data_IF_449056050733
#
_entry.id   IF_449056050733
#
_cell.length_a   1.000
_cell.length_b   1.000
_cell.length_c   1.000
_cell.angle_alpha   90.00
_cell.angle_beta   90.00
_cell.angle_gamma   90.00
#
_symmetry.space_group_name_H-M   'P 1'
#
loop_
_entity.id
_entity.type
_entity.pdbx_description
1 polymer ?
#
# COMPACT_ATOMS: atom_id res chain seq x y z
N UNK A 1 4.05 -14.49 11.74
CA UNK A 1 3.78 -13.10 12.22
C UNK A 1 3.65 -13.68 13.80
N UNK A 2 3.29 -14.13 14.20
CA UNK A 2 2.96 -14.77 15.62
C UNK A 2 3.92 -14.23 16.65
N UNK A 3 5.55 -14.33 16.28
CA UNK A 3 6.75 -14.09 17.20
C UNK A 3 6.83 -12.99 17.01
N UNK A 4 6.39 -11.64 16.78
CA UNK A 4 6.51 -10.54 17.01
C UNK A 4 5.37 -9.89 18.28
N UNK A 5 4.29 -10.45 18.22
CA UNK A 5 3.23 -9.89 18.87
C UNK A 5 3.04 -9.70 20.50
N UNK A 6 2.04 -9.53 21.07
CA UNK A 6 1.77 -9.75 22.68
C UNK A 6 2.82 -10.81 23.43
N UNK A 7 3.58 -10.42 24.32
CA UNK A 7 3.90 -11.37 25.52
C UNK A 7 2.90 -12.26 25.86
N UNK A 8 2.91 -13.42 26.26
CA UNK A 8 2.33 -14.26 27.25
C UNK A 8 1.83 -15.54 26.64
N UNK A 9 1.99 -15.03 25.24
CA UNK A 9 0.77 -16.23 24.16
C UNK A 9 1.65 -17.76 24.43
N UNK A 10 0.30 -18.64 24.46
CA UNK A 10 1.08 -20.06 24.78
C UNK A 10 1.80 -20.09 24.20
N UNK A 11 2.73 -21.53 24.37
CA UNK A 11 3.69 -22.10 24.05
C UNK A 11 4.44 -22.55 22.67
N UNK A 12 5.07 -21.55 21.69
CA UNK A 12 5.52 -21.73 20.27
C UNK A 12 6.30 -20.65 19.55
N UNK A 13 5.88 -19.20 19.97
CA UNK A 13 6.50 -18.33 19.62
C UNK A 13 7.50 -17.29 20.74
N UNK A 14 8.45 -17.94 20.96
CA UNK A 14 9.37 -17.34 21.54
C UNK A 14 10.34 -16.24 20.70
N UNK A 15 10.20 -14.94 21.09
CA UNK A 15 10.50 -13.66 20.62
C UNK A 15 12.04 -14.24 19.96
N UNK A 16 12.51 -14.00 18.37
CA UNK A 16 13.83 -14.68 18.05
C UNK A 16 14.92 -13.95 18.81
N UNK A 17 16.34 -14.17 18.93
CA UNK A 17 17.18 -13.70 19.12
C UNK A 17 17.27 -12.52 18.30
N UNK A 18 17.14 -13.14 17.18
CA UNK A 18 16.92 -11.63 16.44
C UNK A 18 16.66 -12.12 15.20
N UNK A 19 15.45 -11.18 14.49
CA UNK A 19 14.92 -11.15 13.02
C UNK A 19 14.83 -9.77 12.98
N UNK A 20 14.59 -9.86 10.65
CA UNK A 20 14.66 -8.68 10.69
C UNK A 20 13.46 -8.60 9.47
N UNK A 21 12.60 -7.66 9.86
CA UNK A 21 10.94 -7.72 8.92
C UNK A 21 11.55 -6.27 7.96
N UNK A 22 11.37 -6.79 6.60
CA UNK A 22 11.07 -5.83 5.60
C UNK A 22 9.67 -5.82 5.16
N UNK A 23 9.34 -4.61 5.32
CA UNK A 23 7.57 -4.77 4.94
C UNK A 23 7.24 -2.87 4.24
N UNK A 24 6.28 -3.23 3.43
CA UNK A 24 6.22 -1.71 2.88
C UNK A 24 4.99 -0.96 4.06
N UNK A 25 4.19 -0.21 3.14
CA UNK A 25 2.57 0.43 4.18
C UNK A 25 2.30 -0.54 4.80
N UNK A 26 1.80 -1.53 4.27
CA UNK A 26 1.22 -3.22 5.08
C UNK A 26 1.78 -3.00 6.21
N UNK A 27 2.70 -2.63 6.39
CA UNK A 27 2.83 -2.88 7.96
C UNK A 27 2.38 -1.61 9.08
N UNK A 28 1.69 -0.80 8.36
CA UNK A 28 1.37 0.33 9.15
C UNK A 28 0.01 0.13 9.50
N UNK A 29 -1.04 -0.86 9.02
CA UNK A 29 -2.26 -1.20 8.92
C UNK A 29 -2.83 -2.18 9.58
N UNK A 30 -2.97 -2.73 11.23
CA UNK A 30 -3.11 -3.56 11.47
C UNK A 30 -2.10 -4.45 11.57
N UNK A 31 -0.96 -4.61 11.76
CA UNK A 31 0.26 -5.10 12.11
C UNK A 31 0.84 -4.89 14.08
N UNK A 32 0.17 -5.99 14.72
CA UNK A 32 0.12 -6.10 16.10
C UNK A 32 1.70 -6.54 16.54
N UNK A 33 2.74 -5.35 15.97
CA UNK A 33 3.71 -6.43 15.82
C UNK A 33 4.79 -5.17 17.03
N UNK A 34 6.16 -5.57 18.36
CA UNK A 34 6.46 -4.77 18.97
C UNK A 34 7.97 -5.24 18.59
N UNK A 35 8.83 -4.07 17.62
CA UNK A 35 10.03 -4.06 17.46
C UNK A 35 10.77 -3.23 18.38
N UNK A 36 12.47 -3.85 18.28
CA UNK A 36 13.12 -3.01 19.25
C UNK A 36 13.80 -1.72 18.60
N UNK A 37 13.65 -1.81 17.50
CA UNK A 37 14.62 -1.20 16.36
C UNK A 37 13.38 -0.62 14.95
N UNK A 38 13.25 0.65 14.79
CA UNK A 38 12.49 1.40 13.94
C UNK A 38 13.61 1.77 13.02
N UNK A 39 13.27 1.16 11.06
CA UNK A 39 14.38 1.72 10.52
C UNK A 39 12.70 2.25 9.28
N UNK A 40 12.50 3.49 9.10
CA UNK A 40 11.34 3.70 7.94
C UNK A 40 12.20 4.99 7.27
N UNK A 41 11.62 4.77 6.18
CA UNK A 41 11.44 5.91 4.78
C UNK A 41 10.68 7.00 5.68
N UNK A 42 11.15 8.28 5.21
CA UNK A 42 10.04 9.44 5.25
C UNK A 42 8.81 9.00 4.96
N UNK A 43 8.10 9.70 5.62
CA UNK A 43 6.74 9.78 5.22
C UNK A 43 5.63 10.96 5.70
N UNK A 44 4.75 11.15 5.62
CA UNK A 44 3.47 12.43 6.36
C UNK A 44 3.94 12.01 8.29
N UNK A 45 3.90 12.62 9.00
CA UNK A 45 3.81 12.48 10.18
C UNK A 45 3.57 11.74 10.65
N UNK A 46 1.40 11.86 10.34
CA UNK A 46 1.05 10.52 11.20
C UNK A 46 1.33 9.59 11.10
N UNK A 47 1.57 8.89 9.35
CA UNK A 47 2.15 7.56 9.03
C UNK A 47 3.21 7.16 10.15
N UNK A 48 4.11 8.29 9.64
CA UNK A 48 5.55 7.89 10.93
C UNK A 48 5.00 7.54 12.47
N UNK A 49 4.13 8.18 12.55
CA UNK A 49 3.61 7.97 14.06
C UNK A 49 3.30 6.44 14.16
N UNK A 50 2.64 6.54 13.25
CA UNK A 50 1.70 5.33 13.64
C UNK A 50 2.76 3.98 13.10
N UNK A 51 3.86 4.22 12.63
CA UNK A 51 4.78 3.53 12.22
C UNK A 51 5.60 3.41 13.82
N UNK A 52 6.03 4.42 14.67
CA UNK A 52 6.64 4.59 15.60
C UNK A 52 5.55 3.73 16.78
N UNK A 53 4.46 4.01 16.33
CA UNK A 53 3.91 2.83 18.06
C UNK A 53 3.81 1.64 17.63
N UNK A 54 4.42 0.81 16.94
CA UNK A 54 4.95 -0.45 16.55
C UNK A 54 6.82 -0.40 17.43
N UNK A 55 7.05 0.74 17.86
CA UNK A 55 8.15 0.53 18.46
C UNK A 55 8.02 0.66 20.02
N UNK A 56 9.16 -0.63 20.81
CA UNK A 56 8.66 -0.68 22.33
C UNK A 56 7.23 -1.07 22.21
N UNK A 57 6.27 -1.78 21.49
CA UNK A 57 4.66 -1.73 21.53
C UNK A 57 4.27 -2.08 22.89
N UNK A 58 4.61 -3.10 23.37
CA UNK A 58 4.32 -3.81 24.73
C UNK A 58 5.26 -3.50 25.48
N UNK A 59 5.15 -3.22 26.57
CA UNK A 59 5.29 -3.33 27.83
C UNK A 59 6.08 -4.94 28.59
N UNK A 60 7.32 -4.56 28.11
CA UNK A 60 8.65 -6.06 28.35
C UNK A 60 9.18 -5.85 29.23
N UNK A 61 9.65 -7.28 29.77
CA UNK A 61 10.99 -6.74 31.01
C UNK A 61 11.95 -6.23 30.12
N UNK A 62 13.14 -5.06 30.87
CA UNK A 62 14.34 -4.99 30.18
C UNK A 62 15.41 -6.32 29.77
N UNK A 63 15.24 -7.13 30.02
CA UNK A 63 15.96 -8.44 29.74
C UNK A 63 15.57 -9.29 28.81
N UNK A 64 14.25 -8.74 27.72
CA UNK A 64 14.54 -8.87 26.64
C UNK A 64 14.33 -8.39 25.28
N UNK A 65 15.30 -7.13 25.85
CA UNK A 65 15.30 -6.05 25.06
C UNK A 65 17.36 -6.03 24.97
N UNK A 66 17.88 -6.18 23.87
CA UNK A 66 19.25 -6.40 23.27
C UNK A 66 20.14 -4.74 24.42
N UNK A 67 21.29 -5.19 25.43
CA UNK A 67 20.95 -3.56 25.85
C UNK A 67 21.23 -2.64 24.66
N UNK A 68 21.60 -2.63 24.11
CA UNK A 68 21.91 -1.44 23.17
C UNK A 68 20.55 -1.08 22.25
N UNK A 69 19.43 -1.95 22.59
CA UNK A 69 18.05 -1.30 22.11
C UNK A 69 16.91 -1.36 23.05
N UNK A 70 17.47 -1.17 24.37
CA UNK A 70 16.65 -0.88 25.34
C UNK A 70 15.74 0.56 25.52
N UNK A 71 17.08 1.45 24.39
CA UNK A 71 16.18 2.57 24.18
C UNK A 71 15.52 2.87 23.15
N UNK A 72 14.51 3.47 23.22
CA UNK A 72 13.94 3.26 21.77
C UNK A 72 14.53 4.20 20.65
N UNK A 73 14.51 3.74 19.64
CA UNK A 73 15.01 4.61 18.26
C UNK A 73 14.56 4.50 16.87
N UNK A 74 14.57 5.68 16.43
CA UNK A 74 13.96 5.12 15.23
C UNK A 74 15.18 5.91 13.97
N UNK A 75 15.37 5.23 13.61
CA UNK A 75 16.16 5.87 11.93
C UNK A 75 15.53 5.93 10.76
N UNK A 76 15.09 7.34 10.26
CA UNK A 76 14.72 7.75 9.41
C UNK A 76 15.69 7.86 7.92
N UNK A 77 15.36 6.93 6.79
CA UNK A 77 15.95 6.95 5.62
C UNK A 77 15.19 7.15 5.09
N UNK A 78 15.41 7.62 3.39
CA UNK A 78 14.39 7.81 2.22
C UNK A 78 14.34 9.18 2.24
N UNK A 79 15.44 9.64 2.84
CA UNK A 79 15.89 11.21 2.41
C UNK A 79 17.25 11.85 2.70
N UNK A 80 18.01 12.79 1.91
CA UNK A 80 19.24 13.00 1.65
C UNK A 80 18.86 14.73 2.22
N UNK A 81 19.30 15.22 3.33
CA UNK A 81 19.29 16.38 4.03
C UNK A 81 21.03 17.34 3.25
N UNK A 82 20.39 18.54 2.83
CA UNK A 82 21.78 19.06 2.25
C UNK A 82 21.79 20.53 3.62
N UNK A 83 23.09 20.89 3.00
CA UNK A 83 23.43 22.17 3.71
C UNK A 83 22.80 23.07 2.45
N UNK A 84 22.07 23.81 3.42
CA UNK A 84 21.30 24.93 2.29
C UNK A 84 20.81 25.08 1.12
N UNK A 85 19.90 23.70 0.57
CA UNK A 85 19.07 23.86 0.18
C UNK A 85 18.06 22.56 0.88
N UNK A 86 16.66 22.82 0.50
CA UNK A 86 15.76 21.56 0.91
C UNK A 86 16.22 20.39 0.53
N UNK A 87 15.83 19.33 1.24
CA UNK A 87 15.55 18.03 1.12
C UNK A 87 15.19 17.38 0.01
N UNK A 88 16.30 15.97 -0.47
CA UNK A 88 15.51 15.51 -1.34
C UNK A 88 15.26 13.74 -1.38
N UNK A 89 14.34 13.28 -1.58
CA UNK A 89 13.66 11.86 -1.74
C UNK A 89 13.45 10.90 -2.96
N UNK A 90 13.24 9.69 -2.80
CA UNK A 90 13.39 8.73 -3.98
C UNK A 90 12.02 9.35 -4.55
N UNK A 91 12.08 9.18 -5.89
CA UNK A 91 10.96 9.46 -6.90
C UNK A 91 9.47 8.55 -6.77
N UNK A 92 9.76 7.36 -6.37
CA UNK A 92 8.35 6.49 -5.47
C UNK A 92 7.94 7.44 -4.18
N UNK A 93 8.36 8.14 -3.09
CA UNK A 93 7.99 8.48 -2.16
C UNK A 93 7.36 9.44 -2.55
N UNK A 94 8.03 10.35 -3.47
CA UNK A 94 7.43 11.89 -4.10
C UNK A 94 5.70 11.65 -4.59
N UNK A 95 6.24 10.44 -5.32
CA UNK A 95 4.72 9.92 -6.00
C UNK A 95 3.56 9.54 -5.23
N UNK A 96 4.04 8.90 -4.02
CA UNK A 96 3.19 8.41 -3.22
C UNK A 96 2.60 9.23 -2.18
N UNK A 97 3.69 10.36 -1.36
CA UNK A 97 2.84 11.20 -0.69
C UNK A 97 3.35 12.72 -0.57
N UNK A 98 3.73 12.62 -2.04
CA UNK A 98 4.06 14.00 -2.30
C UNK A 98 4.63 15.31 -1.68
N UNK A 99 5.54 16.53 -1.85
CA UNK A 99 6.46 17.17 -1.47
C UNK A 99 6.07 17.89 -0.31
N UNK A 100 4.79 18.55 -0.56
CA UNK A 100 4.50 19.15 0.88
C UNK A 100 4.70 18.45 2.32
N UNK A 101 3.59 17.04 2.33
CA UNK A 101 3.74 16.37 3.56
C UNK A 101 5.13 15.60 3.84
N UNK A 102 5.89 15.98 3.35
CA UNK A 102 7.69 15.32 3.02
C UNK A 102 8.67 16.03 3.77
N UNK A 103 8.29 17.54 3.14
CA UNK A 103 9.24 18.52 3.52
C UNK A 103 8.59 19.18 5.09
N UNK A 104 7.42 19.03 5.49
CA UNK A 104 7.05 19.23 6.67
C UNK A 104 7.06 18.07 7.65
N UNK A 105 7.23 16.66 7.70
CA UNK A 105 7.72 15.62 8.19
C UNK A 105 9.20 16.09 7.94
N UNK A 106 9.55 16.48 7.34
CA UNK A 106 11.41 16.48 7.27
C UNK A 106 11.89 17.63 8.70
N UNK A 107 11.27 18.72 8.65
CA UNK A 107 11.53 19.27 9.16
C UNK A 107 11.42 18.81 10.69
N UNK A 108 9.91 18.40 11.37
CA UNK A 108 9.68 17.74 12.52
C UNK A 108 10.94 16.82 12.93
N UNK A 109 11.44 16.20 11.93
CA UNK A 109 12.29 14.82 11.99
C UNK A 109 13.68 15.65 12.22
N UNK A 110 14.02 16.55 11.37
CA UNK A 110 15.31 17.69 11.66
C UNK A 110 15.13 18.19 12.82
N UNK A 111 14.48 18.69 13.64
CA UNK A 111 14.41 19.23 14.85
C UNK A 111 14.89 18.31 16.23
N UNK A 112 13.83 17.04 15.85
CA UNK A 112 13.79 16.05 17.23
C UNK A 112 14.99 15.49 16.94
N UNK A 113 15.71 15.31 16.10
CA UNK A 113 17.38 14.51 15.44
C UNK A 113 18.01 15.40 16.35
N UNK A 114 18.05 17.09 16.29
CA UNK A 114 18.96 17.79 17.02
C UNK A 114 18.72 18.21 18.43
N UNK A 115 17.61 18.13 18.71
CA UNK A 115 16.91 18.08 19.95
C UNK A 115 16.52 16.71 21.29
N UNK A 116 15.93 16.87 22.17
CA UNK A 116 15.69 15.97 22.53
C UNK A 116 15.12 14.30 22.26
N UNK A 117 14.28 14.28 20.90
CA UNK A 117 13.30 13.28 20.41
C UNK A 117 12.01 13.68 20.69
N UNK A 118 11.06 12.61 20.10
CA UNK A 118 9.78 12.84 20.54
C UNK A 118 9.76 12.19 21.86
N UNK A 119 8.25 12.62 22.75
CA UNK A 119 7.94 11.87 24.14
C UNK A 119 6.78 11.80 23.25
N UNK A 120 6.46 10.34 22.97
CA UNK A 120 4.86 9.81 22.07
C UNK A 120 4.06 8.84 24.01
N UNK A 121 3.33 8.85 23.75
CA UNK A 121 1.93 10.05 22.77
C UNK A 121 1.86 11.61 23.62
N UNK A 122 2.70 11.75 24.36
CA UNK A 122 2.72 13.28 24.88
C UNK A 122 2.76 14.04 23.31
N UNK A 123 3.76 14.23 22.66
CA UNK A 123 3.79 15.20 21.82
C UNK A 123 3.14 14.71 20.27
N UNK A 124 2.55 13.71 20.39
CA UNK A 124 1.48 13.20 19.13
C UNK A 124 0.17 14.33 18.34
N UNK A 125 -0.37 14.95 19.35
CA UNK A 125 -1.51 15.86 18.95
C UNK A 125 -0.72 17.27 18.35
N UNK A 126 0.71 17.80 18.79
CA UNK A 126 1.47 18.92 18.36
C UNK A 126 1.93 18.63 17.49
N UNK A 127 2.65 17.47 16.80
CA UNK A 127 3.54 16.88 15.97
C UNK A 127 2.45 16.88 14.62
N UNK A 128 1.78 16.35 14.67
CA UNK A 128 -0.07 15.85 13.77
C UNK A 128 -0.50 17.02 13.34
N UNK A 129 -0.89 18.43 14.51
CA UNK A 129 -1.60 19.79 14.28
C UNK A 129 -0.28 20.63 13.31
N UNK A 130 1.09 20.19 13.69
CA UNK A 130 2.51 20.80 12.91
C UNK A 130 2.57 20.48 11.65
N UNK A 131 2.62 18.92 11.63
CA UNK A 131 2.59 18.35 9.84
C UNK A 131 1.92 18.99 8.78
N UNK A 132 0.53 18.85 9.48
CA UNK A 132 -0.63 19.70 8.60
C UNK A 132 -0.73 21.31 8.80
N UNK A 133 -0.72 21.88 9.69
CA UNK A 133 -1.12 23.69 9.85
C UNK A 133 -0.28 24.51 8.67
N UNK A 134 -0.21 25.39 8.54
CA UNK A 134 0.52 26.66 7.55
C UNK A 134 1.19 27.07 8.35
N UNK A 135 1.60 26.72 9.49
CA UNK A 135 2.71 27.52 10.10
C UNK A 135 3.98 27.34 9.16
N UNK A 136 4.79 28.22 8.73
CA UNK A 136 6.14 27.69 7.81
C UNK A 136 7.23 26.71 9.49
N UNK A 137 7.46 25.11 8.46
CA UNK A 137 8.28 24.92 9.17
C UNK A 137 9.97 24.56 8.36
N UNK A 138 10.81 24.21 9.18
CA UNK A 138 11.97 24.01 8.60
C UNK A 138 12.89 25.48 8.35
N UNK A 139 13.77 24.89 8.19
CA UNK A 139 15.69 25.88 7.47
C UNK A 139 14.73 27.22 7.03
N UNK A 140 14.98 28.23 6.82
CA UNK A 140 14.76 29.63 6.08
C UNK A 140 15.10 29.03 4.61
N UNK A 141 15.93 28.42 4.24
CA UNK A 141 16.53 27.87 2.87
C UNK A 141 15.43 26.75 2.17
N UNK A 142 14.39 26.81 2.90
CA UNK A 142 13.51 25.70 2.46
C UNK A 142 12.15 26.26 2.24
N UNK A 143 12.46 27.92 2.80
CA UNK A 143 11.01 28.31 2.05
C UNK A 143 10.18 28.67 1.28
N UNK A 144 11.08 28.60 0.01
CA UNK A 144 10.89 28.73 -1.52
C UNK A 144 10.23 27.42 -2.11
N UNK A 145 10.57 26.29 -1.86
CA UNK A 145 10.60 24.99 -1.86
C UNK A 145 9.68 24.38 -1.21
N UNK A 146 8.85 24.83 -0.22
CA UNK A 146 7.99 24.72 0.78
C UNK A 146 6.69 25.55 0.47
N UNK A 147 6.85 26.67 -0.02
CA UNK A 147 5.76 27.62 -0.81
C UNK A 147 5.65 26.97 -2.30
N UNK A 148 6.41 26.13 -2.60
CA UNK A 148 5.91 25.70 -4.35
C UNK A 148 5.25 24.35 -4.17
N UNK A 149 6.16 23.54 -3.34
CA UNK A 149 5.37 21.81 -3.13
C UNK A 149 3.89 22.50 -2.18
N UNK A 150 3.59 23.18 -1.50
CA UNK A 150 2.22 23.91 -0.74
C UNK A 150 1.20 24.36 -1.83
N UNK A 151 1.54 25.25 -3.10
CA UNK A 151 0.54 25.32 -3.96
C UNK A 151 0.37 24.05 -4.95
N UNK A 152 1.12 23.02 -4.68
CA UNK A 152 0.89 22.13 -5.77
C UNK A 152 0.34 21.16 -4.53
N UNK A 153 0.16 21.14 -3.70
CA UNK A 153 -0.74 20.13 -2.47
C UNK A 153 -1.89 20.77 -2.80
N UNK A 154 -1.89 21.81 -2.26
CA UNK A 154 -3.34 22.61 -2.69
C UNK A 154 -4.33 22.33 -3.91
N UNK A 155 -3.74 22.76 -4.82
CA UNK A 155 -4.72 22.39 -6.20
C UNK A 155 -4.31 21.11 -6.61
N UNK A 156 -4.01 20.07 -6.37
CA UNK A 156 -4.04 18.51 -5.90
C UNK A 156 -5.24 18.22 -4.86
N UNK A 157 -5.48 19.01 -3.80
CA UNK A 157 -6.79 18.45 -3.06
C UNK A 157 -7.47 18.95 -3.48
N UNK A 158 -7.87 20.78 -4.30
CA UNK A 158 -8.68 21.47 -4.46
C UNK A 158 -9.54 20.25 -5.69
N UNK A 159 -8.35 19.67 -7.06
CA UNK A 159 -8.48 18.91 -7.82
C UNK A 159 -9.46 17.32 -7.86
N UNK A 160 -8.76 17.01 -6.02
CA UNK A 160 -9.67 15.58 -5.67
C UNK A 160 -11.14 16.14 -5.04
N UNK A 161 -11.22 17.43 -4.91
CA UNK A 161 -12.79 17.97 -4.07
C UNK A 161 -13.47 17.86 -5.05
N UNK A 162 -13.57 18.37 -6.19
CA UNK A 162 -14.10 18.50 -8.02
C UNK A 162 -14.48 17.14 -8.07
N UNK A 163 -13.27 16.19 -8.50
CA UNK A 163 -13.47 14.90 -8.84
C UNK A 163 -14.57 14.44 -7.91
N UNK A 164 -14.41 14.19 -6.50
CA UNK A 164 -15.26 13.36 -5.72
C UNK A 164 -16.57 13.64 -5.67
N UNK A 165 -17.15 15.43 -5.80
CA UNK A 165 -18.40 15.88 -6.06
C UNK A 165 -18.92 14.82 -6.84
N UNK A 166 -18.54 14.92 -7.55
CA UNK A 166 -19.21 13.80 -9.09
C UNK A 166 -20.11 12.11 -8.52
N UNK A 167 -19.51 11.88 -7.13
CA UNK A 167 -19.94 10.57 -6.65
C UNK A 167 -20.62 10.53 -5.50
N UNK A 168 -20.91 12.06 -4.42
CA UNK A 168 -21.37 12.09 -3.11
C UNK A 168 -22.82 11.90 -3.76
N UNK A 169 -23.49 11.58 -2.41
CA UNK A 169 -24.70 11.50 -2.30
C UNK A 169 -25.10 12.80 -1.75
N UNK A 170 -26.46 13.21 -1.58
CA UNK A 170 -26.72 14.59 -1.28
C UNK A 170 -26.83 14.65 0.09
N UNK A 171 -26.17 16.05 0.23
CA UNK A 171 -25.53 15.83 1.91
C UNK A 171 -26.36 16.29 2.82
N UNK A 172 -26.23 16.13 4.18
CA UNK A 172 -26.93 16.49 5.25
C UNK A 172 -28.38 17.70 4.85
N UNK A 173 -28.23 18.34 4.37
CA UNK A 173 -28.81 19.56 3.99
C UNK A 173 -30.55 19.40 2.86
N UNK A 174 -30.15 17.70 2.27
CA UNK A 174 -30.80 16.89 1.75
C UNK A 174 -31.95 15.89 2.38
N UNK A 175 -31.67 15.10 3.54
CA UNK A 175 -31.83 14.68 4.67
C UNK A 175 -33.22 15.23 5.11
N UNK A 176 -34.29 14.15 4.55
CA UNK A 176 -35.82 14.64 5.17
C UNK A 176 -36.31 14.86 4.32
N UNK A 177 -36.36 14.44 3.13
CA UNK A 177 -37.56 14.73 1.75
C UNK A 177 -37.86 13.50 1.49
N UNK A 178 -39.33 13.84 1.06
CA UNK A 178 -40.34 12.67 1.16
C UNK A 178 -39.85 12.00 0.27
N UNK A 179 -39.10 12.13 -0.73
CA UNK A 179 -38.61 10.70 -1.56
C UNK A 179 -37.02 10.39 -1.61
N UNK A 180 -36.51 9.62 -2.41
CA UNK A 180 -35.55 9.47 -2.92
C UNK A 180 -34.82 10.20 -4.05
N UNK A 181 -35.91 11.03 -4.27
CA UNK A 181 -35.71 11.46 -6.01
C UNK A 181 -34.92 12.43 -5.52
N UNK A 182 -33.24 12.96 -6.04
CA UNK A 182 -32.27 13.64 -5.91
C UNK A 182 -31.32 13.25 -4.91
N UNK A 183 -31.44 12.01 -4.64
CA UNK A 183 -30.48 11.65 -3.47
C UNK A 183 -29.11 11.44 -4.55
N UNK A 184 -29.23 11.31 -5.38
CA UNK A 184 -27.76 11.80 -6.39
C UNK A 184 -28.16 12.70 -7.70
N UNK A 185 -27.80 13.37 -7.41
CA UNK A 185 -28.08 14.39 -8.47
C UNK A 185 -27.55 14.24 -10.34
N UNK A 186 -26.54 13.68 -10.21
CA UNK A 186 -26.09 13.17 -11.29
C UNK A 186 -26.02 12.17 -11.82
N UNK A 187 -26.61 12.05 -13.22
CA UNK A 187 -26.52 10.52 -13.89
C UNK A 187 -25.00 10.63 -14.64
N UNK A 188 -24.26 9.16 -13.53
CA UNK A 188 -22.85 9.20 -14.08
C UNK A 188 -23.05 7.94 -15.25
N UNK A 189 -22.42 8.74 -16.37
CA UNK A 189 -22.72 7.52 -17.56
C UNK A 189 -22.30 5.83 -16.80
N UNK A 190 -23.22 5.13 -17.22
CA UNK A 190 -22.86 3.88 -16.88
C UNK A 190 -21.53 2.95 -16.54
N UNK A 191 -21.19 3.27 -15.64
CA UNK A 191 -19.93 2.79 -14.85
C UNK A 191 -19.93 1.30 -14.96
N UNK A 192 -19.86 0.42 -16.20
CA UNK A 192 -20.01 -0.92 -16.49
C UNK A 192 -18.76 -1.12 -15.92
N UNK A 193 -17.92 -0.79 -15.10
CA UNK A 193 -16.66 -1.20 -14.46
C UNK A 193 -16.71 -0.94 -12.79
N UNK A 194 -16.56 -1.72 -12.15
CA UNK A 194 -16.65 -1.47 -10.62
C UNK A 194 -15.46 -1.36 -10.23
N UNK A 195 -14.43 -1.28 -10.95
CA UNK A 195 -12.52 -1.16 -10.58
C UNK A 195 -12.69 0.20 -11.12
N UNK A 196 -13.16 1.31 -12.06
CA UNK A 196 -13.33 2.58 -12.06
C UNK A 196 -14.56 3.59 -11.03
N UNK A 197 -15.61 2.54 -10.48
CA UNK A 197 -15.57 3.15 -9.44
C UNK A 197 -15.28 3.18 -8.33
N UNK A 198 -14.08 1.88 -8.37
CA UNK A 198 -13.62 2.40 -6.57
C UNK A 198 -12.23 2.90 -6.81
N UNK A 199 -11.61 3.49 -8.12
CA UNK A 199 -10.83 4.22 -8.09
C UNK A 199 -10.58 5.36 -8.18
N UNK A 200 -12.12 6.04 -8.24
CA UNK A 200 -12.79 7.32 -7.92
C UNK A 200 -12.90 7.67 -6.65
N UNK A 201 -13.93 6.71 -5.89
CA UNK A 201 -13.61 6.81 -4.72
C UNK A 201 -12.78 6.26 -3.82
N UNK A 202 -11.58 5.90 -3.96
CA UNK A 202 -10.23 5.74 -3.21
C UNK A 202 -9.48 6.02 -4.43
N UNK A 203 -9.22 7.23 -4.75
CA UNK A 203 -7.80 8.73 -5.36
C UNK A 203 -6.83 7.49 -5.30
N UNK A 204 -6.51 6.68 -6.50
CA UNK A 204 -5.20 6.16 -6.64
C UNK A 204 -5.30 5.16 -7.27
N UNK A 205 -4.43 4.83 -8.27
CA UNK A 205 -3.90 4.39 -9.72
C UNK A 205 -4.74 2.87 -9.60
N UNK A 206 -5.64 2.76 -10.65
CA UNK A 206 -6.16 1.82 -11.53
C UNK A 206 -5.15 0.84 -11.80
N UNK A 207 -5.54 -0.29 -11.19
CA UNK A 207 -5.03 -1.89 -10.83
C UNK A 207 -5.76 -2.53 -11.05
N UNK A 208 -5.11 -4.01 -11.75
CA UNK A 208 -6.47 -5.00 -12.22
C UNK A 208 -6.09 -6.39 -11.18
N UNK A 209 -6.73 -6.80 -10.78
CA UNK A 209 -7.03 -8.03 -9.87
C UNK A 209 -6.80 -9.53 -10.90
N UNK A 210 -5.67 -10.21 -10.73
CA UNK A 210 -5.05 -11.10 -11.53
C UNK A 210 -4.73 -12.62 -10.56
N UNK A 211 -5.24 -13.70 -11.04
CA UNK A 211 -5.13 -14.78 -10.57
C UNK A 211 -3.76 -15.75 -11.50
N UNK A 212 -2.95 -15.70 -10.86
CA UNK A 212 -1.54 -16.52 -11.03
C UNK A 212 -1.74 -18.15 -11.30
N UNK A 213 -1.64 -18.28 -12.57
CA UNK A 213 -1.67 -20.07 -13.38
C UNK A 213 -0.25 -20.54 -13.85
N UNK A 214 0.36 -21.36 -13.98
CA UNK A 214 1.52 -21.64 -14.48
C UNK A 214 1.09 -22.76 -16.03
N UNK A 215 1.87 -22.78 -16.85
CA UNK A 215 1.34 -23.52 -18.30
C UNK A 215 1.96 -24.70 -17.54
N UNK A 216 1.32 -25.60 -18.23
CA UNK A 216 1.57 -26.68 -18.11
C UNK A 216 1.86 -27.75 -18.98
N UNK A 217 2.40 -28.93 -19.75
CA UNK A 217 2.17 -30.11 -20.58
C UNK A 217 0.99 -30.14 -21.15
N UNK A 218 -0.28 -30.91 -20.06
CA UNK A 218 -1.40 -30.65 -20.46
C UNK A 218 -2.80 -30.13 -20.04
N UNK A 219 -2.49 -28.78 -20.18
CA UNK A 219 -2.98 -27.22 -19.86
C UNK A 219 -2.80 -26.20 -18.83
N UNK A 220 -3.14 -26.14 -17.86
CA UNK A 220 -3.22 -25.31 -16.87
C UNK A 220 -2.29 -26.27 -15.27
N UNK A 221 -1.66 -25.50 -14.35
CA UNK A 221 -1.34 -25.73 -13.07
C UNK A 221 -1.82 -24.79 -12.28
N UNK A 222 -2.01 -24.77 -10.80
CA UNK A 222 -2.20 -23.79 -9.71
C UNK A 222 -0.74 -23.62 -10.03
N UNK A 223 -0.64 -22.03 -8.99
CA UNK A 223 0.33 -21.68 -8.30
C UNK A 223 1.64 -22.30 -8.11
N UNK A 224 1.02 -23.50 -7.45
CA UNK A 224 2.25 -24.56 -6.48
C UNK A 224 2.11 -25.68 -7.72
N UNK A 225 1.73 -26.24 -8.48
CA UNK A 225 2.01 -26.91 -9.58
C UNK A 225 0.83 -28.17 -9.32
N UNK A 226 0.14 -27.87 -9.00
CA UNK A 226 -1.25 -29.16 -8.72
C UNK A 226 -2.13 -28.96 -10.48
N UNK A 227 -2.52 -29.85 -10.93
CA UNK A 227 -2.80 -29.84 -12.05
C UNK A 227 -4.38 -29.39 -12.38
N UNK A 228 -4.69 -28.39 -12.97
CA UNK A 228 -5.97 -27.71 -13.24
C UNK A 228 -6.75 -28.00 -14.86
N UNK A 229 -5.88 -28.76 -15.41
CA UNK A 229 -6.50 -29.96 -16.33
C UNK A 229 -6.67 -28.93 -17.53
N UNK A 230 -7.18 -29.00 -18.89
CA UNK A 230 -6.75 -28.00 -20.18
C UNK A 230 -7.55 -27.29 -20.36
N UNK A 231 -8.63 -26.94 -19.40
CA UNK A 231 -9.32 -25.58 -19.16
C UNK A 231 -9.00 -25.29 -18.32
N UNK A 232 -8.90 -25.84 -17.11
CA UNK A 232 -8.59 -24.85 -16.00
C UNK A 232 -10.03 -25.15 -14.98
N UNK A 233 -10.67 -26.45 -15.60
CA UNK A 233 -12.16 -27.13 -14.95
C UNK A 233 -11.68 -27.58 -13.34
N UNK A 234 -10.54 -28.18 -13.06
CA UNK A 234 -10.50 -28.82 -11.67
C UNK A 234 -10.57 -27.73 -10.30
N UNK A 235 -10.38 -26.59 -10.65
CA UNK A 235 -10.96 -25.17 -9.70
C UNK A 235 -12.48 -25.01 -9.54
N UNK A 236 -13.07 -25.42 -10.38
CA UNK A 236 -14.35 -25.48 -10.33
C UNK A 236 -15.02 -26.92 -9.55
N UNK A 237 -14.33 -27.83 -9.44
CA UNK A 237 -14.74 -29.18 -9.18
C UNK A 237 -14.43 -29.59 -8.01
N UNK A 238 -13.18 -28.94 -7.48
CA UNK A 238 -12.10 -28.91 -6.58
C UNK A 238 -12.17 -28.15 -5.82
N UNK A 239 -13.09 -28.01 -4.23
CA UNK A 239 -12.32 -26.99 -3.53
C UNK A 239 -11.13 -26.42 -3.02
N UNK A 240 -10.46 -27.86 -2.72
CA UNK A 240 -9.06 -27.77 -2.70
C UNK A 240 -8.50 -26.73 -3.65
N UNK A 241 -8.73 -27.14 -4.88
CA UNK A 241 -7.89 -26.52 -5.92
C UNK A 241 -8.17 -25.08 -5.63
N UNK A 242 -9.30 -24.59 -6.01
CA UNK A 242 -10.11 -23.24 -6.12
C UNK A 242 -9.75 -22.12 -4.90
N UNK A 243 -9.06 -23.30 -3.33
CA UNK A 243 -8.59 -22.06 -2.62
C UNK A 243 -7.26 -22.25 -2.88
N UNK A 244 -6.50 -22.71 -3.87
CA UNK A 244 -5.18 -22.08 -3.86
C UNK A 244 -5.13 -21.39 -5.34
N UNK A 245 -6.35 -21.14 -5.91
CA UNK A 245 -6.46 -20.73 -7.11
C UNK A 245 -7.02 -19.14 -6.69
N UNK A 246 -7.74 -19.32 -5.73
CA UNK A 246 -8.12 -18.22 -5.20
C UNK A 246 -7.23 -17.57 -4.17
N UNK A 247 -6.12 -18.10 -3.80
CA UNK A 247 -4.93 -17.94 -2.71
C UNK A 247 -3.54 -17.13 -3.16
N UNK A 248 -3.80 -17.69 -4.99
CA UNK A 248 -3.04 -17.05 -5.71
C UNK A 248 -3.69 -15.96 -6.17
N UNK A 249 -4.45 -15.43 -6.11
CA UNK A 249 -4.93 -13.58 -6.62
C UNK A 249 -3.82 -13.13 -5.98
N UNK A 250 -3.58 -12.05 -6.87
CA UNK A 250 -2.57 -10.93 -6.68
C UNK A 250 -2.98 -9.31 -7.64
N UNK A 251 -2.89 -8.31 -7.30
CA UNK A 251 -2.98 -6.98 -7.87
C UNK A 251 -2.00 -6.65 -8.63
N UNK A 252 -2.19 -6.35 -9.75
CA UNK A 252 -1.10 -5.88 -10.86
C UNK A 252 -0.52 -4.69 -10.27
N UNK A 253 0.94 -4.80 -10.26
CA UNK A 253 1.38 -2.76 -10.31
C UNK A 253 0.50 -1.95 -11.32
N UNK A 254 0.34 -0.73 -10.56
CA UNK A 254 -0.66 0.49 -10.97
C UNK A 254 0.13 1.09 -12.42
N UNK A 255 0.34 0.41 -13.06
CA UNK A 255 1.13 1.14 -14.36
C UNK A 255 -0.21 0.88 -15.68
N UNK A 256 0.21 2.23 -15.63
CA UNK A 256 -0.86 2.27 -16.90
C UNK A 256 -0.99 0.80 -18.37
N UNK A 257 0.28 1.31 -18.48
CA UNK A 257 0.38 0.13 -19.84
C UNK A 257 0.32 -1.38 -19.15
N UNK A 258 0.51 -1.68 -18.14
CA UNK A 258 0.08 -3.15 -17.39
C UNK A 258 -1.13 -3.21 -17.63
N UNK A 259 -2.10 -2.32 -16.82
CA UNK A 259 -3.26 -2.20 -16.40
C UNK A 259 -4.20 -2.08 -17.75
N UNK A 260 -3.76 -1.70 -18.86
CA UNK A 260 -4.70 -1.31 -20.27
C UNK A 260 -4.53 -2.55 -20.42
N UNK A 261 -3.38 -3.23 -20.76
CA UNK A 261 -2.59 -4.71 -21.28
C UNK A 261 -3.71 -5.85 -20.91
N UNK A 262 -3.75 -5.73 -19.39
CA UNK A 262 -4.36 -6.40 -18.88
C UNK A 262 -5.81 -6.95 -19.00
N UNK A 263 -6.09 -5.88 -19.24
CA UNK A 263 -8.19 -5.26 -19.45
C UNK A 263 -8.10 -6.28 -20.63
N UNK A 264 -7.41 -5.75 -21.75
CA UNK A 264 -7.26 -6.32 -23.17
C UNK A 264 -6.67 -7.98 -23.23
N UNK A 265 -6.04 -8.64 -22.78
CA UNK A 265 -5.20 -9.35 -23.46
C UNK A 265 -5.88 -10.77 -22.33
N UNK A 266 -6.15 -10.45 -20.74
CA UNK A 266 -5.96 -11.42 -19.73
C UNK A 266 -7.73 -11.22 -19.10
N UNK A 267 -8.51 -12.90 -19.57
CA UNK A 267 -9.13 -13.54 -19.55
C UNK A 267 -9.52 -14.45 -18.12
N UNK A 268 -10.80 -14.76 -18.15
CA UNK A 268 -10.91 -16.10 -17.58
C UNK A 268 -10.82 -17.54 -18.19
N UNK A 269 -9.93 -18.90 -17.23
CA UNK A 269 -10.08 -19.99 -18.10
C UNK A 269 -11.10 -20.52 -18.59
N UNK A 270 -11.06 -20.98 -19.96
CA UNK A 270 -12.36 -21.33 -20.38
C UNK A 270 -13.11 -22.31 -19.41
N UNK A 271 -12.59 -23.00 -18.63
CA UNK A 271 -13.06 -23.80 -17.21
C UNK A 271 -14.08 -23.13 -16.44
N UNK A 272 -14.18 -21.67 -16.40
CA UNK A 272 -14.38 -20.33 -14.96
C UNK A 272 -15.04 -19.87 -15.56
N UNK A 273 -15.42 -19.96 -17.08
CA UNK A 273 -17.01 -19.31 -17.32
C UNK A 273 -18.12 -18.93 -16.58
N UNK A 274 -18.43 -20.17 -16.22
CA UNK A 274 -19.52 -20.79 -15.42
C UNK A 274 -19.63 -20.77 -14.11
N UNK A 275 -18.33 -20.59 -13.72
CA UNK A 275 -18.45 -20.55 -12.01
C UNK A 275 -18.57 -19.04 -11.75
N UNK A 276 -19.19 -18.91 -10.54
CA UNK A 276 -19.52 -17.70 -9.96
C UNK A 276 -18.49 -16.94 -9.53
N UNK A 277 -17.55 -17.09 -8.91
CA UNK A 277 -16.24 -17.05 -8.60
C UNK A 277 -15.15 -16.76 -9.14
N UNK A 278 -14.78 -17.57 -10.53
CA UNK A 278 -14.22 -17.26 -11.38
C UNK A 278 -14.08 -16.55 -12.63
N UNK A 279 -15.47 -16.39 -13.15
CA UNK A 279 -15.94 -16.17 -14.74
C UNK A 279 -15.13 -14.78 -14.75
N UNK A 280 -15.06 -13.58 -13.68
CA UNK A 280 -14.43 -12.68 -13.76
C UNK A 280 -13.21 -12.71 -13.47
N UNK A 281 -12.42 -13.36 -13.19
CA UNK A 281 -11.31 -13.87 -12.45
C UNK A 281 -10.02 -13.52 -13.96
N UNK A 282 -9.00 -13.06 -14.41
CA UNK A 282 -8.51 -12.75 -15.35
C UNK A 282 -7.03 -13.39 -14.94
N UNK A 283 -7.16 -14.88 -15.42
CA UNK A 283 -6.07 -15.29 -15.10
C UNK A 283 -4.50 -15.23 -15.93
N UNK A 284 -3.20 -14.67 -15.26
CA UNK A 284 -2.06 -14.63 -15.64
C UNK A 284 -1.24 -15.99 -15.63
N UNK A 285 -1.41 -15.96 -16.93
CA UNK A 285 -0.72 -17.34 -17.32
C UNK A 285 0.98 -17.61 -17.19
N UNK A 286 1.59 -18.25 -16.54
CA UNK A 286 3.07 -17.79 -16.15
C UNK A 286 3.77 -19.00 -17.05
N UNK A 287 4.89 -18.79 -17.53
CA UNK A 287 5.57 -20.16 -18.31
C UNK A 287 6.65 -20.60 -16.89
N UNK A 288 7.46 -21.65 -17.80
CA UNK A 288 7.84 -22.18 -17.01
C UNK A 288 9.17 -21.93 -15.88
N UNK A 289 9.67 -20.39 -16.38
CA UNK A 289 10.28 -20.05 -15.40
C UNK A 289 9.38 -18.62 -14.57
N UNK A 290 7.93 -18.60 -14.69
CA UNK A 290 7.31 -18.01 -13.32
C UNK A 290 7.05 -16.65 -14.07
N UNK A 291 7.29 -16.11 -15.63
CA UNK A 291 7.18 -15.06 -16.07
C UNK A 291 6.05 -14.93 -17.21
N UNK A 292 5.80 -14.22 -17.50
CA UNK A 292 4.73 -13.65 -19.02
C UNK A 292 5.07 -12.20 -19.24
N UNK A 293 5.22 -11.77 -20.74
CA UNK A 293 4.76 -10.73 -21.00
C UNK A 293 3.63 -10.13 -21.23
N UNK A 294 3.69 -8.91 -20.74
CA UNK A 294 2.14 -8.33 -20.71
C UNK A 294 2.14 -6.61 -21.08
N UNK A 295 1.96 -6.50 -22.44
CA UNK A 295 2.05 -5.42 -23.65
C UNK A 295 4.02 -5.19 -23.34
N UNK A 296 4.58 -4.68 -22.82
CA UNK A 296 5.89 -4.06 -23.36
C UNK A 296 6.42 -4.23 -21.86
N UNK A 297 6.16 -4.94 -20.64
CA UNK A 297 6.70 -5.32 -19.67
C UNK A 297 6.88 -6.88 -19.41
N UNK A 298 7.50 -7.71 -19.29
CA UNK A 298 7.93 -9.14 -18.01
C UNK A 298 7.52 -8.81 -16.83
N UNK A 299 6.83 -9.30 -16.65
CA UNK A 299 6.47 -9.84 -15.57
C UNK A 299 7.26 -11.46 -14.58
N UNK A 300 7.79 -11.24 -13.74
CA UNK A 300 8.01 -12.07 -13.08
C UNK A 300 7.80 -12.67 -11.62
N UNK A 301 7.07 -13.70 -11.09
CA UNK A 301 6.68 -14.28 -9.78
C UNK A 301 7.80 -14.98 -9.28
N UNK A 302 8.18 -14.67 -8.02
CA UNK A 302 8.64 -14.99 -6.79
C UNK A 302 8.81 -15.43 -5.55
N UNK A 303 8.60 -16.59 -5.14
CA UNK A 303 8.43 -17.36 -3.92
C UNK A 303 8.53 -16.46 -2.80
N UNK A 304 9.30 -15.65 -3.08
CA UNK A 304 10.13 -14.74 -1.59
C UNK A 304 10.03 -13.26 -1.85
N UNK A 305 10.15 -12.60 -2.51
CA UNK A 305 9.92 -11.15 -3.19
C UNK A 305 8.69 -10.93 -3.57
N UNK A 306 8.13 -11.86 -4.31
CA UNK A 306 6.98 -11.41 -4.85
C UNK A 306 6.61 -11.42 -6.28
N UNK A 307 5.72 -11.02 -6.90
CA UNK A 307 5.53 -9.96 -8.26
C UNK A 307 6.85 -9.07 -8.47
N UNK A 308 7.50 -9.08 -9.82
CA UNK A 308 8.42 -8.30 -10.45
C UNK A 308 8.21 -7.57 -11.53
N UNK A 309 8.53 -6.84 -12.26
CA UNK A 309 7.99 -6.27 -13.56
C UNK A 309 9.36 -5.03 -13.84
N UNK A 310 9.63 -5.51 -15.10
CA UNK A 310 10.56 -5.13 -15.79
C UNK A 310 10.37 -4.85 -17.23
N UNK A 311 10.91 -3.35 -17.45
CA UNK A 311 10.47 -3.21 -19.17
C UNK A 311 11.39 -4.00 -20.29
N UNK A 312 10.82 -4.80 -20.63
CA UNK A 312 11.17 -5.22 -22.47
C UNK A 312 12.08 -4.08 -23.09
N UNK A 313 13.10 -4.29 -23.52
CA UNK A 313 13.55 -3.69 -24.21
C UNK A 313 13.20 -3.54 -25.96
#
# INVERSE_FOLDING_TARGET
>A
MDLLGRPGRPAGAARPRRLIVVATQVAEQSFDVDVDLLVTDLAPIDLLLQRVGRLHRHDRPASQRPPRLRRPRVIVSGLLLRTGAAPTWPGGSRAVYGDHLLLRSAALVADAATGSGWSVPADVPGLVAAGYGEEPLGAPEWAESAAGAQREWVERERRREVNAAGFLLSGEDDLGRRTLDGLHERSTAPLDDEEKVAAVVRDGEESVEVVLVRRGPAGYLTLGGRTLGPNGDAAVSDDSVLEEVVGATIRLPAIKEITVAARADLAALPGWRHDPWLRRARALILDDELSVVLGTYRLIYNDEIGLRHERGT
#
